data_IF_079241916026
#
_entry.id   IF_079241916026
#
_cell.length_a   1.000
_cell.length_b   1.000
_cell.length_c   1.000
_cell.angle_alpha   90.00
_cell.angle_beta   90.00
_cell.angle_gamma   90.00
#
_symmetry.space_group_name_H-M   'P 1'
#
loop_
_entity.id
_entity.type
_entity.pdbx_description
1 polymer ?
#
# COMPACT_ATOMS: atom_id res chain seq x y z
N UNK A 1 -0.57 -58.39 6.23
CA UNK A 1 -1.02 -57.87 4.69
C UNK A 1 -0.99 -56.63 4.48
N UNK A 2 -0.38 -56.15 4.84
CA UNK A 2 -0.24 -54.35 4.32
C UNK A 2 -0.75 -54.50 3.52
N UNK A 3 -1.97 -54.06 2.75
CA UNK A 3 -2.45 -53.12 1.78
C UNK A 3 -2.42 -51.54 1.62
N UNK A 4 -1.40 -51.34 1.30
CA UNK A 4 -0.92 -49.80 0.76
C UNK A 4 -2.29 -49.08 0.23
N UNK A 5 -2.81 -48.34 1.60
CA UNK A 5 -4.11 -47.21 1.00
C UNK A 5 -3.19 -45.78 0.46
N UNK A 6 -3.03 -45.86 -0.95
CA UNK A 6 -3.17 -44.63 -1.78
C UNK A 6 -4.58 -44.31 -2.24
N UNK A 7 -5.44 -43.87 -0.86
CA UNK A 7 -6.52 -42.78 -1.20
C UNK A 7 -5.80 -41.45 -0.89
N UNK A 8 -5.60 -41.40 -2.28
CA UNK A 8 -5.01 -39.98 -2.56
C UNK A 8 -5.57 -38.96 -1.25
N UNK A 9 -4.59 -37.82 -0.96
CA UNK A 9 -4.24 -37.47 -0.10
C UNK A 9 -5.08 -35.85 -0.15
N UNK A 10 -6.55 -35.64 -0.40
CA UNK A 10 -7.69 -35.15 -0.90
C UNK A 10 -8.90 -35.89 -0.90
N UNK A 11 -9.39 -35.75 0.05
CA UNK A 11 -10.76 -35.95 1.20
C UNK A 11 -10.84 -35.26 2.21
N UNK A 12 -11.60 -34.64 2.58
CA UNK A 12 -11.91 -33.79 3.61
C UNK A 12 -12.00 -35.17 5.16
N UNK A 13 -11.26 -34.67 6.27
CA UNK A 13 -11.03 -35.55 7.17
C UNK A 13 -12.28 -36.53 7.42
N UNK A 14 -13.32 -35.49 7.57
CA UNK A 14 -14.65 -36.10 7.85
C UNK A 14 -15.10 -37.13 6.63
N UNK A 15 -15.49 -36.78 5.52
CA UNK A 15 -15.32 -37.76 4.65
C UNK A 15 -14.72 -38.81 4.42
N UNK A 16 -13.42 -39.11 5.04
CA UNK A 16 -12.74 -39.93 5.26
C UNK A 16 -12.55 -41.21 6.05
N UNK A 17 -13.21 -40.33 7.19
CA UNK A 17 -13.70 -40.72 8.21
C UNK A 17 -15.40 -42.01 8.12
N UNK A 18 -15.94 -41.22 7.46
CA UNK A 18 -17.54 -41.51 7.05
C UNK A 18 -17.40 -42.68 6.31
N UNK A 19 -16.37 -42.43 5.28
CA UNK A 19 -16.37 -43.32 4.30
C UNK A 19 -15.42 -44.80 4.72
N UNK A 20 -14.21 -44.50 5.55
CA UNK A 20 -13.86 -45.54 5.78
C UNK A 20 -15.05 -46.53 6.86
N UNK A 21 -15.58 -45.51 7.73
CA UNK A 21 -16.76 -46.51 9.08
C UNK A 21 -17.92 -46.81 8.72
N UNK A 22 -18.62 -46.05 7.67
CA UNK A 22 -19.96 -45.77 7.39
C UNK A 22 -20.11 -46.90 5.63
N UNK A 23 -19.34 -46.84 5.01
CA UNK A 23 -18.76 -47.78 3.71
C UNK A 23 -17.79 -48.77 3.55
N UNK A 24 -16.98 -48.14 4.03
CA UNK A 24 -15.70 -49.67 3.73
C UNK A 24 -15.36 -50.65 4.57
N UNK A 25 -16.10 -50.13 5.59
CA UNK A 25 -16.20 -51.50 6.83
C UNK A 25 -17.41 -52.02 6.90
N UNK A 26 -18.46 -51.53 5.78
CA UNK A 26 -20.34 -52.39 5.84
C UNK A 26 -20.00 -53.16 4.76
N UNK A 27 -19.97 -52.33 3.50
CA UNK A 27 -20.11 -52.70 2.04
C UNK A 27 -18.78 -54.33 1.94
N UNK A 28 -17.43 -53.50 2.47
CA UNK A 28 -16.45 -54.31 1.79
C UNK A 28 -15.74 -54.13 1.09
N UNK A 29 -16.83 -52.96 -0.22
CA UNK A 29 -16.12 -52.57 -1.31
C UNK A 29 -15.73 -51.06 -1.55
N UNK A 30 -14.57 -51.43 -2.00
CA UNK A 30 -13.79 -50.20 -2.44
C UNK A 30 -14.65 -49.28 -3.62
N UNK A 31 -15.14 -48.23 -3.18
CA UNK A 31 -16.02 -47.25 -4.11
C UNK A 31 -15.45 -46.12 -3.85
N UNK A 32 -14.31 -45.75 -4.21
CA UNK A 32 -13.57 -44.06 -4.16
C UNK A 32 -14.32 -43.38 -5.02
N UNK A 33 -14.78 -43.73 -6.48
CA UNK A 33 -15.77 -42.17 -6.66
C UNK A 33 -16.98 -41.59 -5.64
N UNK A 34 -17.89 -42.79 -4.78
CA UNK A 34 -18.57 -42.65 -3.41
C UNK A 34 -18.09 -41.75 -2.93
N UNK A 35 -17.06 -41.59 -2.34
CA UNK A 35 -16.00 -40.74 -1.47
C UNK A 35 -15.70 -39.27 -2.00
N UNK A 36 -15.27 -39.66 -3.03
CA UNK A 36 -15.30 -38.15 -4.06
C UNK A 36 -16.67 -37.83 -4.22
N UNK A 37 -18.29 -38.30 -4.70
CA UNK A 37 -19.14 -37.55 -5.03
C UNK A 37 -19.65 -36.96 -3.38
N UNK A 38 -19.82 -37.49 -2.17
CA UNK A 38 -20.09 -37.25 -0.67
C UNK A 38 -19.05 -35.91 -0.80
N UNK A 39 -17.59 -35.85 -0.73
CA UNK A 39 -17.04 -34.99 -0.72
C UNK A 39 -17.30 -33.86 -1.71
N UNK A 40 -17.83 -33.84 -3.15
CA UNK A 40 -17.92 -32.67 -3.68
C UNK A 40 -19.92 -32.98 -3.69
N UNK A 41 -20.33 -33.35 -3.06
CA UNK A 41 -21.64 -32.97 -2.29
C UNK A 41 -21.59 -31.93 -1.09
N UNK A 42 -20.26 -32.30 -0.16
CA UNK A 42 -20.04 -31.23 0.80
C UNK A 42 -19.60 -30.06 0.30
N UNK A 43 -18.72 -30.18 -0.81
CA UNK A 43 -18.40 -29.22 -1.68
C UNK A 43 -18.91 -27.51 -1.73
N UNK A 44 -20.48 -27.86 -1.87
CA UNK A 44 -21.82 -26.65 -2.18
C UNK A 44 -21.27 -25.86 -1.54
N UNK A 45 -20.49 -25.16 -0.87
CA UNK A 45 -20.00 -24.55 -0.25
C UNK A 45 -18.62 -23.56 -0.70
N UNK A 46 -19.31 -22.67 -1.95
CA UNK A 46 -18.51 -21.47 -2.56
C UNK A 46 -17.43 -22.07 -3.14
N UNK A 47 -17.42 -22.32 -4.58
CA UNK A 47 -16.25 -22.56 -5.31
C UNK A 47 -15.63 -21.07 -5.50
N UNK A 48 -15.32 -20.08 -4.60
CA UNK A 48 -14.83 -19.11 -4.25
C UNK A 48 -13.22 -19.37 -3.27
N UNK A 49 -12.22 -18.95 -3.46
CA UNK A 49 -11.29 -18.99 -2.62
C UNK A 49 -11.32 -17.43 -1.06
N UNK A 50 -11.92 -16.53 -1.85
CA UNK A 50 -12.97 -15.42 -1.03
C UNK A 50 -13.51 -16.22 0.39
N UNK A 51 -14.96 -16.63 -0.36
CA UNK A 51 -15.88 -16.90 0.42
C UNK A 51 -15.45 -18.24 1.69
N UNK A 52 -14.53 -19.08 1.02
CA UNK A 52 -13.96 -20.27 1.75
C UNK A 52 -13.16 -19.47 2.64
N UNK A 53 -11.67 -18.31 3.00
CA UNK A 53 -11.17 -17.80 3.29
C UNK A 53 -12.34 -17.23 4.38
N UNK A 54 -13.60 -16.30 3.94
CA UNK A 54 -13.57 -15.19 4.63
C UNK A 54 -14.59 -16.23 6.17
N UNK A 55 -15.11 -17.80 5.39
CA UNK A 55 -15.54 -18.47 6.60
C UNK A 55 -14.79 -19.34 7.50
N UNK A 56 -13.45 -19.45 6.83
CA UNK A 56 -12.28 -20.61 7.31
C UNK A 56 -10.96 -19.60 8.24
N UNK A 57 -10.99 -18.54 7.80
CA UNK A 57 -9.64 -17.89 7.73
C UNK A 57 -8.32 -19.01 7.81
N UNK A 58 -8.28 -19.77 7.13
CA UNK A 58 -7.46 -20.75 7.52
C UNK A 58 -6.51 -21.25 5.79
N UNK A 59 -5.30 -20.53 5.69
CA UNK A 59 -4.42 -21.00 5.24
C UNK A 59 -4.40 -22.28 4.52
N UNK A 60 -4.44 -23.29 4.75
CA UNK A 60 -4.73 -24.70 4.76
C UNK A 60 -6.30 -24.96 3.56
N UNK A 61 -7.09 -24.35 4.20
CA UNK A 61 -8.51 -24.80 3.29
C UNK A 61 -8.53 -23.73 2.01
N UNK A 62 -8.18 -22.53 2.07
CA UNK A 62 -7.86 -21.99 0.58
C UNK A 62 -6.42 -22.74 -0.19
N UNK A 63 -5.57 -23.12 0.26
CA UNK A 63 -4.64 -24.08 -0.36
C UNK A 63 -5.35 -25.56 -0.87
N UNK A 64 -6.32 -25.75 -0.37
CA UNK A 64 -6.86 -27.28 -0.36
C UNK A 64 -7.47 -27.12 -1.82
N UNK A 65 -8.57 -25.70 -1.45
CA UNK A 65 -9.16 -25.15 -2.43
C UNK A 65 -8.67 -25.10 -3.64
N UNK A 66 -7.51 -24.37 -3.98
CA UNK A 66 -7.16 -23.88 -5.20
C UNK A 66 -6.29 -25.02 -5.81
N UNK A 67 -5.62 -25.84 -4.82
CA UNK A 67 -5.07 -27.48 -5.54
C UNK A 67 -6.44 -28.10 -6.56
N UNK A 68 -7.56 -28.34 -5.92
CA UNK A 68 -8.66 -28.92 -6.79
C UNK A 68 -9.53 -28.25 -7.98
N UNK A 69 -9.13 -26.64 -8.14
CA UNK A 69 -10.19 -25.95 -8.95
C UNK A 69 -9.29 -26.45 -9.86
N UNK A 70 -10.58 -26.46 -11.37
CA UNK A 70 -10.20 -26.25 -12.78
C UNK A 70 -9.71 -24.82 -12.64
N UNK A 71 -9.17 -24.60 -13.83
CA UNK A 71 -8.36 -22.70 -14.23
C UNK A 71 -9.16 -22.38 -14.25
N UNK A 72 -9.57 -21.46 -13.70
CA UNK A 72 -10.88 -20.36 -13.94
C UNK A 72 -10.63 -19.24 -15.12
N UNK A 73 -11.54 -19.00 -15.32
CA UNK A 73 -11.48 -17.79 -16.47
C UNK A 73 -10.18 -16.29 -16.15
N UNK A 74 -9.42 -16.23 -17.42
CA UNK A 74 -8.64 -14.62 -16.48
C UNK A 74 -8.82 -13.89 -15.93
N UNK A 75 -10.48 -13.04 -15.98
CA UNK A 75 -10.99 -11.99 -15.04
C UNK A 75 -11.18 -12.55 -14.21
N UNK A 76 -12.08 -13.70 -13.92
CA UNK A 76 -12.65 -14.08 -12.52
C UNK A 76 -11.38 -14.62 -11.36
N UNK A 77 -10.59 -14.52 -12.08
CA UNK A 77 -9.15 -14.86 -10.72
C UNK A 77 -8.52 -13.72 -9.91
N UNK A 78 -8.62 -12.66 -11.00
CA UNK A 78 -8.10 -11.39 -10.61
C UNK A 78 -9.27 -10.64 -9.30
N UNK A 79 -10.41 -10.88 -9.99
CA UNK A 79 -12.18 -10.47 -8.67
C UNK A 79 -11.53 -11.02 -7.26
N UNK A 80 -11.60 -12.41 -7.68
CA UNK A 80 -11.29 -13.07 -6.99
C UNK A 80 -10.07 -13.38 -5.79
N UNK A 81 -9.02 -12.72 -6.58
CA UNK A 81 -7.84 -12.66 -6.01
C UNK A 81 -8.02 -11.27 -5.07
N UNK A 82 -8.42 -10.20 -5.62
CA UNK A 82 -8.61 -9.18 -5.32
C UNK A 82 -9.19 -9.13 -4.01
N UNK A 83 -10.18 -10.15 -4.05
CA UNK A 83 -10.98 -10.02 -2.19
C UNK A 83 -10.13 -11.05 -1.37
N UNK A 84 -10.11 -12.20 -1.76
CA UNK A 84 -9.09 -12.85 -0.99
C UNK A 84 -7.98 -12.22 -0.31
N UNK A 85 -7.11 -11.33 -1.18
CA UNK A 85 -5.98 -10.77 -0.21
C UNK A 85 -6.79 -9.35 0.63
N UNK A 86 -7.78 -8.77 0.18
CA UNK A 86 -8.15 -7.77 0.88
C UNK A 86 -8.40 -8.75 2.05
N UNK A 87 -9.36 -9.62 2.16
CA UNK A 87 -9.79 -10.31 3.39
C UNK A 87 -8.52 -10.75 4.30
N UNK A 88 -7.80 -11.37 3.89
CA UNK A 88 -6.33 -11.64 4.69
C UNK A 88 -5.48 -10.91 5.17
N UNK A 89 -5.40 -9.10 4.15
CA UNK A 89 -4.69 -8.00 4.61
C UNK A 89 -5.91 -7.75 6.13
N UNK A 90 -7.02 -7.35 5.91
CA UNK A 90 -7.81 -6.94 6.95
C UNK A 90 -7.33 -7.65 7.77
N UNK A 91 -7.20 -8.94 8.02
CA UNK A 91 -6.80 -10.08 9.52
C UNK A 91 -5.33 -9.61 9.88
N UNK A 92 -4.25 -8.82 9.21
CA UNK A 92 -3.29 -9.22 9.76
C UNK A 92 -2.41 -10.79 9.01
N UNK A 93 -3.46 -11.36 8.37
CA UNK A 93 -2.92 -12.73 8.17
C UNK A 93 -1.36 -12.80 6.87
N UNK A 94 -0.46 -12.35 7.21
CA UNK A 94 0.43 -12.20 6.42
C UNK A 94 0.89 -13.71 5.89
N UNK A 95 1.05 -14.70 6.43
CA UNK A 95 0.83 -16.55 5.90
C UNK A 95 0.18 -16.21 4.96
N UNK A 96 -1.40 -15.74 5.24
CA UNK A 96 -1.96 -16.59 3.66
C UNK A 96 -1.42 -15.70 2.32
N UNK A 97 -1.21 -14.19 3.01
CA UNK A 97 -1.08 -12.85 2.10
C UNK A 97 -0.05 -13.26 1.35
N UNK A 98 1.26 -13.88 1.73
CA UNK A 98 2.62 -14.51 1.39
C UNK A 98 2.09 -15.84 0.23
N UNK A 99 1.25 -16.61 0.88
CA UNK A 99 1.04 -17.94 -0.12
C UNK A 99 0.24 -17.11 -1.47
N UNK A 100 -0.55 -16.45 -1.10
CA UNK A 100 -1.67 -15.52 -2.28
C UNK A 100 -0.88 -14.88 -3.41
N UNK A 101 0.04 -14.16 -2.55
CA UNK A 101 0.96 -12.72 -3.64
C UNK A 101 1.64 -13.69 -4.27
N UNK A 102 2.65 -14.91 -3.61
CA UNK A 102 3.62 -15.45 -4.17
C UNK A 102 3.59 -16.94 -4.95
N UNK A 103 2.53 -17.41 -4.71
CA UNK A 103 2.39 -18.42 -4.97
C UNK A 103 0.96 -18.89 -6.09
N UNK A 104 -0.04 -18.55 -5.36
CA UNK A 104 -1.12 -18.55 -6.17
C UNK A 104 -1.41 -17.49 -7.16
N UNK A 105 -1.31 -16.44 -7.12
CA UNK A 105 -1.45 -15.07 -8.63
C UNK A 105 -0.14 -13.81 -8.12
N UNK A 106 1.05 -14.30 -9.25
CA UNK A 106 2.32 -13.71 -8.69
C UNK A 106 2.28 -12.70 -9.89
N UNK A 107 1.63 -12.36 -10.51
CA UNK A 107 1.36 -11.26 -11.33
C UNK A 107 0.05 -10.00 -10.98
N UNK A 108 -0.40 -10.85 -9.95
CA UNK A 108 -1.91 -10.12 -9.37
C UNK A 108 -1.21 -8.77 -8.65
N UNK A 109 -2.63 -7.81 -8.41
CA UNK A 109 -2.55 -5.93 -8.20
C UNK A 109 -2.87 -6.45 -6.66
N UNK A 110 -2.28 -5.99 -5.61
CA UNK A 110 -2.28 -5.89 -4.27
C UNK A 110 -2.87 -4.86 -3.64
N UNK A 111 -3.11 -3.87 -4.43
CA UNK A 111 -3.77 -2.51 -3.74
C UNK A 111 -5.04 -2.82 -2.59
N UNK A 112 -6.21 -3.85 -3.26
CA UNK A 112 -6.82 -4.28 -2.51
C UNK A 112 -6.69 -4.41 -1.06
N UNK A 113 -5.48 -5.04 -1.22
CA UNK A 113 -5.06 -5.65 -0.10
C UNK A 113 -4.07 -4.50 0.84
N UNK A 114 -3.77 -3.63 0.40
CA UNK A 114 -3.06 -2.31 0.66
C UNK A 114 -4.27 -1.79 1.62
N UNK A 115 -5.28 -1.47 0.54
CA UNK A 115 -6.37 -0.61 1.00
C UNK A 115 -6.98 -1.35 2.42
N UNK A 116 -6.67 -2.48 2.77
CA UNK A 116 -7.32 -3.40 3.69
C UNK A 116 -6.84 -3.37 4.67
N UNK A 117 -5.33 -3.46 4.43
CA UNK A 117 -4.42 -3.64 6.29
C UNK A 117 -4.74 -2.02 6.61
N UNK A 118 -4.34 -1.04 5.42
CA UNK A 118 -4.50 0.69 5.94
C UNK A 118 -5.75 0.95 6.86
N UNK A 119 -7.23 0.41 6.53
CA UNK A 119 -8.49 0.73 6.57
C UNK A 119 -8.49 -0.39 8.25
N UNK A 120 -7.32 -1.18 8.46
CA UNK A 120 -7.51 -1.94 9.43
C UNK A 120 -6.97 -1.94 10.78
N UNK A 121 -5.20 -1.22 10.29
CA UNK A 121 -4.06 -0.57 11.13
C UNK A 121 -3.18 -1.65 10.78
N UNK A 122 -2.91 -2.31 9.65
CA UNK A 122 -2.42 -3.42 10.03
C UNK A 122 -0.97 -2.74 9.46
N UNK A 123 -0.25 -2.36 10.62
CA UNK A 123 0.71 -1.60 9.26
C UNK A 123 1.98 -3.12 9.32
N UNK A 124 2.32 -4.25 9.49
CA UNK A 124 3.31 -4.78 9.58
C UNK A 124 2.98 -5.60 8.18
N UNK A 125 1.19 -5.40 7.65
CA UNK A 125 1.08 -5.93 6.23
C UNK A 125 1.42 -4.95 4.96
N UNK A 126 1.19 -3.60 5.76
CA UNK A 126 1.91 -2.75 4.91
C UNK A 126 3.43 -2.98 4.19
N UNK A 127 4.06 -2.83 5.58
CA UNK A 127 5.77 -2.67 5.83
C UNK A 127 6.28 -3.62 4.33
N UNK A 128 5.63 -5.04 4.60
CA UNK A 128 5.82 -6.16 3.77
C UNK A 128 5.62 -6.06 2.14
N UNK A 129 3.97 -5.49 1.90
CA UNK A 129 3.50 -4.68 0.76
C UNK A 129 4.78 -3.48 -0.28
N UNK A 130 5.28 -2.64 1.43
CA UNK A 130 6.48 -1.90 0.48
C UNK A 130 7.84 -2.11 0.23
N UNK A 131 8.21 -3.51 1.20
CA UNK A 131 9.60 -3.96 0.65
C UNK A 131 9.32 -5.12 -0.32
N UNK A 132 8.41 -5.63 -0.41
CA UNK A 132 8.49 -6.93 -1.05
C UNK A 132 7.94 -6.76 -2.64
N UNK A 133 6.95 -6.08 -2.33
CA UNK A 133 6.29 -5.87 -3.33
C UNK A 133 5.52 -4.55 -3.90
N UNK A 134 6.34 -3.56 -3.66
CA UNK A 134 6.35 -2.11 -3.73
C UNK A 134 5.52 -1.81 -5.41
N UNK A 135 5.69 -2.36 -6.66
CA UNK A 135 5.44 -2.01 -7.75
C UNK A 135 4.15 -3.15 -7.91
N UNK A 136 3.61 -4.01 -7.16
CA UNK A 136 2.03 -4.62 -7.08
C UNK A 136 1.20 -3.48 -6.87
N UNK A 137 1.78 -2.55 -5.43
CA UNK A 137 0.43 -1.37 -5.07
C UNK A 137 0.75 -0.18 -5.69
N UNK A 138 -0.62 0.45 -6.14
CA UNK A 138 -0.60 1.85 -6.78
C UNK A 138 -0.61 2.48 -5.08
N UNK A 139 0.92 3.02 -5.13
CA UNK A 139 0.73 3.97 -3.20
C UNK A 139 0.07 4.97 -4.10
N UNK A 140 -0.41 6.33 -2.73
CA UNK A 140 -0.52 7.59 -2.82
C UNK A 140 -1.77 7.68 -2.89
N UNK A 141 -3.17 6.75 -2.67
CA UNK A 141 -4.31 6.40 -3.17
C UNK A 141 -5.09 6.36 -1.97
N UNK A 142 -5.93 4.40 -2.49
CA UNK A 142 -6.72 4.17 -1.71
C UNK A 142 -6.34 3.59 -0.19
N UNK A 143 -5.18 3.43 -0.34
CA UNK A 143 -4.55 3.20 0.99
C UNK A 143 -4.55 4.10 2.37
N UNK A 144 -4.12 5.48 1.82
CA UNK A 144 -4.52 6.63 2.45
C UNK A 144 -5.80 7.06 2.65
N UNK A 145 -6.45 6.97 1.68
CA UNK A 145 -8.41 6.69 2.05
C UNK A 145 -8.31 5.98 3.26
N UNK A 146 -8.37 4.49 2.89
CA UNK A 146 -8.26 3.71 4.29
C UNK A 146 -8.16 4.19 5.55
N UNK A 147 -6.71 4.04 5.38
CA UNK A 147 -6.16 4.83 7.20
C UNK A 147 -6.96 6.02 7.26
N UNK A 148 -7.14 7.29 7.08
CA UNK A 148 -7.83 8.36 7.17
C UNK A 148 -9.16 7.84 7.84
N UNK A 149 -9.97 7.31 7.01
CA UNK A 149 -11.29 7.36 6.95
C UNK A 149 -11.58 6.47 8.55
N UNK A 150 -11.32 5.39 8.19
CA UNK A 150 -10.62 4.47 9.52
C UNK A 150 -10.13 5.16 11.27
N UNK A 151 -9.16 6.17 10.96
CA UNK A 151 -8.78 6.72 12.20
C UNK A 151 -6.65 5.76 12.09
N UNK A 152 -6.69 5.20 11.93
CA UNK A 152 -5.17 4.68 11.88
C UNK A 152 -4.18 5.75 11.61
N UNK A 153 -3.71 6.26 12.92
CA UNK A 153 -2.65 7.75 12.96
C UNK A 153 -1.35 6.65 12.70
N UNK A 154 -1.27 5.41 13.39
CA UNK A 154 0.09 4.65 13.28
C UNK A 154 0.47 4.75 11.86
N UNK A 155 -0.40 3.96 10.94
CA UNK A 155 -0.48 3.88 9.49
C UNK A 155 -0.42 4.75 8.58
N UNK A 156 -0.98 6.29 9.34
CA UNK A 156 -1.02 7.33 8.51
C UNK A 156 0.85 8.52 8.66
N UNK A 157 1.01 8.03 9.75
CA UNK A 157 2.32 8.27 9.71
C UNK A 157 3.69 7.69 9.28
N UNK A 158 3.35 6.24 9.24
CA UNK A 158 4.04 4.97 8.30
C UNK A 158 4.20 5.34 6.32
N UNK A 159 2.66 6.07 6.25
CA UNK A 159 2.25 6.55 5.18
C UNK A 159 3.43 8.04 4.28
N UNK A 160 2.93 8.99 5.45
CA UNK A 160 3.72 9.71 5.34
C UNK A 160 4.91 9.62 5.00
N UNK A 161 6.17 9.07 5.84
CA UNK A 161 7.46 8.39 5.68
C UNK A 161 7.67 7.62 4.26
N UNK A 162 6.60 7.19 3.95
CA UNK A 162 7.24 5.90 2.70
C UNK A 162 6.61 6.39 1.95
N UNK A 163 5.24 6.84 1.18
CA UNK A 163 4.08 7.20 0.12
C UNK A 163 3.65 8.00 0.62
N UNK A 164 4.42 9.52 -0.69
CA UNK A 164 3.83 10.36 -1.01
C UNK A 164 2.28 10.38 -1.96
N UNK A 165 1.31 11.04 -0.88
CA UNK A 165 0.52 10.81 -1.92
C UNK A 165 0.13 11.80 -2.93
N UNK A 166 -0.58 11.01 -4.15
CA UNK A 166 -0.46 11.76 -5.48
C UNK A 166 -1.13 12.93 -6.24
N UNK A 167 -1.06 13.55 -6.35
CA UNK A 167 -1.48 14.68 -6.58
C UNK A 167 -3.20 14.90 -6.90
N UNK A 168 -3.43 13.94 -7.71
CA UNK A 168 -4.89 13.78 -7.65
C UNK A 168 -5.86 13.79 -6.48
N UNK A 169 -5.39 12.80 -6.16
CA UNK A 169 -5.92 11.73 -4.76
C UNK A 169 -5.88 13.29 -3.55
N UNK A 170 -4.68 14.23 -3.69
CA UNK A 170 -4.74 14.98 -2.32
C UNK A 170 -5.78 15.85 -1.81
N UNK A 171 -6.32 16.14 -2.59
CA UNK A 171 -7.80 17.00 -2.10
C UNK A 171 -8.67 16.04 -1.76
N UNK A 172 -9.06 14.89 -2.19
CA UNK A 172 -9.83 13.86 -1.65
C UNK A 172 -9.71 13.49 -0.22
N UNK A 173 -7.95 13.20 0.05
CA UNK A 173 -7.86 12.93 1.12
C UNK A 173 -7.57 14.03 2.33
N UNK A 174 -7.69 15.09 1.62
CA UNK A 174 -7.75 16.70 2.39
C UNK A 174 -9.68 16.47 2.85
N UNK A 175 -10.33 16.46 2.72
CA UNK A 175 -11.48 15.99 2.60
C UNK A 175 -11.81 14.96 3.76
N UNK A 176 -11.21 13.89 3.07
CA UNK A 176 -11.64 12.67 4.39
C UNK A 176 -11.09 12.99 5.64
N UNK A 177 -9.97 13.73 5.50
CA UNK A 177 -8.97 14.17 6.98
C UNK A 177 -10.04 15.45 8.05
N UNK A 178 -10.73 16.13 6.96
CA UNK A 178 -11.76 16.95 7.34
C UNK A 178 -13.03 17.00 8.10
N UNK A 179 -13.42 15.28 7.20
CA UNK A 179 -14.56 14.65 8.05
C UNK A 179 -14.16 13.89 9.28
N UNK A 180 -13.28 13.02 9.53
CA UNK A 180 -12.44 12.85 10.18
C UNK A 180 -12.00 13.81 11.49
N UNK A 181 -11.58 14.65 11.40
CA UNK A 181 -10.99 15.80 12.10
C UNK A 181 -9.57 16.01 12.39
N UNK A 182 -8.79 15.34 11.54
CA UNK A 182 -7.31 15.31 11.74
C UNK A 182 -6.68 16.49 11.60
N UNK A 183 -7.02 17.20 11.85
CA UNK A 183 -6.12 18.80 11.63
C UNK A 183 -4.82 18.67 11.37
N UNK A 184 -4.30 18.19 12.01
CA UNK A 184 -2.61 17.87 11.90
C UNK A 184 -2.26 17.75 10.27
N UNK A 185 -2.99 16.30 9.50
CA UNK A 185 -3.03 16.39 8.87
C UNK A 185 -3.54 16.86 7.51
N UNK A 186 -4.22 17.98 7.81
CA UNK A 186 -5.19 18.77 7.11
C UNK A 186 -4.10 20.07 6.60
N UNK A 187 -3.13 20.27 7.85
CA UNK A 187 -2.05 21.41 8.14
C UNK A 187 -1.18 21.12 7.04
N UNK A 188 -0.52 19.53 6.87
CA UNK A 188 0.48 18.87 6.44
C UNK A 188 0.04 19.45 5.16
N UNK A 189 -0.94 18.91 4.61
CA UNK A 189 -1.84 18.80 3.43
C UNK A 189 -1.49 20.14 2.57
N UNK A 190 -2.12 21.14 3.35
CA UNK A 190 -2.20 22.59 2.89
C UNK A 190 -0.49 22.73 3.05
N UNK A 191 0.39 22.52 3.70
CA UNK A 191 1.64 22.96 4.11
C UNK A 191 2.98 22.63 2.66
N UNK A 192 2.06 21.21 1.94
CA UNK A 192 2.99 20.22 0.83
C UNK A 192 2.23 21.41 -0.55
N UNK A 193 0.92 21.55 -0.37
CA UNK A 193 0.41 22.30 -1.80
C UNK A 193 1.18 23.78 -1.37
N UNK A 194 1.01 24.40 -0.65
CA UNK A 194 1.72 25.62 -0.58
C UNK A 194 3.36 25.72 -1.46
N UNK A 195 3.59 24.98 -0.71
CA UNK A 195 5.11 24.84 -1.32
C UNK A 195 5.24 24.81 -2.82
N UNK A 196 4.77 23.55 -3.02
CA UNK A 196 4.42 23.12 -4.69
C UNK A 196 3.99 24.13 -5.31
N UNK A 197 3.04 24.96 -4.92
CA UNK A 197 2.41 25.86 -5.22
C UNK A 197 2.88 27.37 -5.33
N UNK A 198 4.49 27.33 -4.97
CA UNK A 198 4.86 28.72 -4.34
C UNK A 198 4.01 29.87 -3.08
N UNK A 199 3.38 29.38 -2.95
CA UNK A 199 2.32 30.18 -2.04
C UNK A 199 2.80 30.96 -0.90
N UNK A 200 3.98 31.67 -0.40
CA UNK A 200 4.82 31.83 0.45
C UNK A 200 3.69 32.81 1.52
N UNK A 201 2.47 33.75 1.25
CA UNK A 201 1.50 33.86 2.41
C UNK A 201 1.25 32.74 2.80
N UNK A 202 0.60 31.77 2.50
CA UNK A 202 -0.09 30.87 3.09
C UNK A 202 1.15 29.89 4.05
N UNK A 203 2.44 29.47 3.51
CA UNK A 203 3.26 29.03 3.74
C UNK A 203 4.02 29.76 5.18
N UNK A 204 3.99 30.45 4.92
CA UNK A 204 4.32 32.08 6.15
C UNK A 204 3.35 31.44 7.13
N UNK A 205 2.17 31.77 6.99
CA UNK A 205 0.53 31.97 7.68
C UNK A 205 0.40 30.46 8.64
N UNK A 206 0.70 29.25 7.86
CA UNK A 206 0.57 27.70 8.27
C UNK A 206 1.95 27.62 9.47
N UNK A 207 2.89 28.13 9.01
CA UNK A 207 4.41 27.99 9.91
C UNK A 207 4.49 29.16 11.37
N UNK A 208 3.99 29.97 11.10
CA UNK A 208 3.64 31.13 12.04
C UNK A 208 2.51 31.10 13.27
N UNK A 209 1.15 30.03 12.87
CA UNK A 209 0.07 29.84 13.26
C UNK A 209 0.50 27.90 13.97
N UNK A 210 1.05 27.33 13.28
CA UNK A 210 0.69 25.64 13.68
C UNK A 210 2.05 25.19 13.81
N UNK A 211 3.67 25.82 13.84
CA UNK A 211 4.70 25.62 14.61
C UNK A 211 5.86 24.77 13.81
N UNK A 212 6.71 24.41 14.25
CA UNK A 212 7.59 23.99 13.07
C UNK A 212 7.98 22.85 12.83
N UNK A 213 7.90 21.94 13.69
CA UNK A 213 7.55 20.48 13.76
C UNK A 213 6.83 19.60 12.64
N UNK A 214 5.12 20.14 12.16
CA UNK A 214 4.46 20.48 11.50
C UNK A 214 4.62 20.40 9.77
N UNK A 215 5.50 21.66 9.61
CA UNK A 215 6.31 22.17 8.35
C UNK A 215 7.11 21.34 7.97
N UNK A 216 8.12 20.62 9.12
CA UNK A 216 9.21 20.10 8.59
C UNK A 216 8.75 18.68 7.77
N UNK A 217 7.74 17.91 9.02
CA UNK A 217 7.17 17.10 8.39
C UNK A 217 6.60 17.18 6.76
N UNK A 218 5.90 18.34 6.36
CA UNK A 218 5.82 18.35 5.31
C UNK A 218 6.16 18.78 4.23
N UNK A 219 7.40 18.98 4.62
CA UNK A 219 8.62 19.59 3.72
C UNK A 219 9.66 18.70 3.49
N UNK A 220 9.83 17.66 4.44
CA UNK A 220 10.87 16.47 3.89
C UNK A 220 10.18 15.56 3.18
N UNK A 221 8.83 15.22 3.34
CA UNK A 221 8.33 14.68 2.12
C UNK A 221 7.89 14.71 0.74
N UNK A 222 8.69 15.98 0.34
CA UNK A 222 8.95 16.48 -0.73
C UNK A 222 10.03 16.02 -1.04
N UNK A 223 11.67 15.43 -0.61
CA UNK A 223 12.94 15.23 -0.73
C UNK A 223 12.58 13.93 -2.20
N UNK A 224 11.46 13.33 -2.59
CA UNK A 224 11.68 12.20 -3.75
C UNK A 224 10.99 12.88 -5.02
N UNK A 225 9.87 14.07 -4.49
CA UNK A 225 9.55 15.16 -5.55
C UNK A 225 9.48 16.22 -5.74
N UNK A 226 10.93 16.45 -4.94
CA UNK A 226 11.41 18.30 -5.44
C UNK A 226 11.86 18.11 -6.58
N UNK A 227 12.22 17.39 -7.55
CA UNK A 227 12.59 17.91 -9.00
C UNK A 227 11.52 18.45 -9.47
N UNK A 228 10.10 17.87 -9.27
CA UNK A 228 8.77 19.20 -9.25
C UNK A 228 8.47 20.47 -8.87
N UNK A 229 9.85 20.40 -7.73
CA UNK A 229 9.34 21.50 -7.32
C UNK A 229 10.09 23.17 -7.95
N UNK A 230 9.02 23.77 -8.29
CA UNK A 230 9.79 25.05 -9.14
C UNK A 230 9.86 26.46 -7.63
N UNK A 231 11.44 26.84 -7.37
CA UNK A 231 11.67 27.72 -7.21
C UNK A 231 11.17 29.39 -7.72
N UNK A 232 10.24 29.78 -7.75
CA UNK A 232 9.73 31.56 -8.67
C UNK A 232 10.44 32.75 -8.24
N UNK A 233 11.15 32.58 -7.12
CA UNK A 233 12.08 33.20 -6.48
C UNK A 233 13.12 34.09 -5.29
N UNK A 234 13.86 34.49 -5.49
CA UNK A 234 14.67 34.27 -3.78
C UNK A 234 14.32 34.18 -2.86
N UNK A 235 13.57 35.09 -2.43
CA UNK A 235 12.65 34.41 -0.98
C UNK A 235 11.90 33.53 -0.59
N UNK A 236 11.89 32.93 -1.36
CA UNK A 236 11.10 32.04 -1.16
C UNK A 236 12.32 30.63 -0.87
N UNK A 237 13.47 30.42 -1.68
CA UNK A 237 14.80 29.89 -1.03
C UNK A 237 15.32 29.86 -0.32
N UNK A 238 15.40 31.60 0.25
CA UNK A 238 15.73 32.16 1.26
C UNK A 238 15.03 31.48 2.38
N UNK A 239 13.35 31.77 2.35
CA UNK A 239 12.58 31.31 3.60
C UNK A 239 12.89 29.98 4.08
N UNK A 240 13.21 29.34 3.10
CA UNK A 240 13.34 27.44 3.42
C UNK A 240 14.44 27.36 3.56
N UNK A 241 15.75 27.63 3.00
CA UNK A 241 16.93 27.53 3.78
C UNK A 241 17.15 27.69 5.27
N UNK A 242 16.35 28.90 5.73
CA UNK A 242 16.52 29.64 6.72
C UNK A 242 15.69 28.64 8.13
N UNK A 243 14.61 28.43 7.42
CA UNK A 243 13.55 27.47 8.30
C UNK A 243 14.11 26.13 8.60
N UNK A 244 14.65 25.64 7.62
CA UNK A 244 14.71 24.17 7.06
C UNK A 244 15.69 23.42 6.35
N UNK A 245 16.86 24.36 6.72
CA UNK A 245 18.50 24.08 6.03
C UNK A 245 18.72 22.52 6.13
N UNK A 246 19.11 22.13 7.50
CA UNK A 246 19.47 20.69 7.56
C UNK A 246 18.75 19.63 7.09
N UNK A 247 17.44 19.59 7.48
CA UNK A 247 16.32 19.02 6.68
C UNK A 247 16.17 18.93 5.16
N UNK A 248 16.61 20.20 4.35
CA UNK A 248 17.20 20.20 2.98
C UNK A 248 18.08 19.51 2.60
N UNK A 249 18.77 19.18 3.37
CA UNK A 249 20.12 18.49 2.49
C UNK A 249 20.07 17.67 1.46
N UNK A 250 20.39 17.27 0.50
CA UNK A 250 20.21 16.82 -0.88
C UNK A 250 19.19 16.84 -1.41
N UNK A 251 18.28 17.80 -0.99
CA UNK A 251 17.38 17.80 -2.03
C UNK A 251 17.68 18.66 -3.12
N UNK A 252 16.59 18.45 -4.52
CA UNK A 252 17.25 19.08 -5.97
C UNK A 252 15.87 20.24 -5.71
N UNK A 253 16.35 21.55 -5.97
CA UNK A 253 15.18 22.29 -6.48
C UNK A 253 14.84 23.24 -8.19
N UNK A 254 14.37 23.09 -8.55
CA UNK A 254 14.16 23.28 -10.07
C UNK A 254 13.90 25.38 -10.17
N UNK A 255 14.65 25.67 -11.05
CA UNK A 255 14.75 27.47 -10.75
C UNK A 255 14.83 27.64 -12.35
N UNK A 256 13.56 28.10 -12.65
CA UNK A 256 13.71 28.64 -14.27
C UNK A 256 14.73 29.70 -14.37
N UNK A 257 15.35 29.11 -15.69
CA UNK A 257 16.85 29.42 -16.21
C UNK A 257 17.16 31.20 -16.26
N UNK A 258 15.79 31.26 -16.88
CA UNK A 258 15.72 33.05 -17.10
C UNK A 258 15.65 33.88 -15.57
N UNK A 259 15.07 33.42 -14.74
CA UNK A 259 15.36 34.41 -12.81
C UNK A 259 16.89 34.09 -12.69
N UNK A 260 17.47 34.92 -13.65
CA UNK A 260 18.83 34.89 -12.99
C UNK A 260 19.55 35.19 -11.41
N UNK A 261 18.37 36.13 -11.02
CA UNK A 261 18.88 36.24 -9.43
C UNK A 261 18.23 35.22 -8.58
N UNK A 262 17.73 34.58 -8.79
CA UNK A 262 17.29 33.38 -7.85
C UNK A 262 18.79 32.32 -8.07
N UNK A 263 18.97 32.15 -9.48
CA UNK A 263 19.89 31.23 -9.98
C UNK A 263 21.16 31.39 -9.24
N UNK A 264 21.37 32.92 -9.19
CA UNK A 264 22.48 33.39 -8.68
C UNK A 264 22.79 33.56 -7.50
N UNK A 265 21.65 33.84 -6.50
CA UNK A 265 21.53 33.65 -5.21
C UNK A 265 21.59 32.18 -4.33
N UNK A 266 21.20 31.34 -5.35
CA UNK A 266 21.28 29.90 -5.10
C UNK A 266 23.27 29.64 -4.64
N UNK A 267 23.59 29.71 -6.26
CA UNK A 267 25.07 29.66 -6.38
C UNK A 267 25.99 30.25 -5.05
N UNK A 268 25.82 31.65 -4.42
CA UNK A 268 26.29 31.90 -3.60
C UNK A 268 25.77 31.38 -1.98
N UNK A 269 24.91 30.74 -2.15
CA UNK A 269 24.30 29.97 -1.08
C UNK A 269 24.51 28.77 -0.11
N UNK A 270 25.18 27.98 -0.86
CA UNK A 270 26.06 26.51 -0.58
C UNK A 270 24.79 25.20 -1.15
N UNK A 271 24.14 25.79 -2.33
CA UNK A 271 23.41 24.94 -3.11
C UNK A 271 24.27 24.99 -4.49
N UNK A 272 24.97 23.52 -4.84
CA UNK A 272 25.24 22.79 -5.90
C UNK A 272 24.72 22.98 -6.95
N UNK A 273 24.91 23.47 -8.31
CA UNK A 273 24.45 23.21 -10.04
C UNK A 273 24.32 21.79 -10.33
N UNK A 274 23.63 20.84 -10.45
CA UNK A 274 23.18 19.63 -10.79
C UNK A 274 23.15 19.30 -12.07
N UNK A 275 22.08 19.93 -12.69
CA UNK A 275 21.73 19.48 -13.98
C UNK A 275 21.42 21.31 -14.43
N UNK A 276 21.29 21.42 -15.90
CA UNK A 276 21.15 22.42 -16.96
C UNK A 276 20.39 21.98 -17.80
N UNK A 277 19.17 22.28 -17.94
CA UNK A 277 18.29 21.88 -18.92
C UNK A 277 17.95 23.37 -20.20
N UNK A 278 17.34 23.50 -20.74
CA UNK A 278 17.26 24.23 -21.97
C UNK A 278 16.06 25.59 -20.79
N UNK A 279 14.96 25.53 -20.01
CA UNK A 279 14.68 26.65 -19.75
C UNK A 279 14.76 26.40 -17.80
N UNK A 280 15.34 25.20 -17.31
CA UNK A 280 15.48 25.59 -16.05
C UNK A 280 16.58 24.83 -15.81
N UNK A 281 17.17 25.26 -14.38
CA UNK A 281 18.64 24.94 -13.53
C UNK A 281 18.22 23.96 -12.31
N UNK A 282 18.41 22.97 -12.07
CA UNK A 282 18.29 22.06 -11.00
C UNK A 282 19.54 22.26 -9.85
N UNK A 283 19.19 22.35 -9.07
CA UNK A 283 20.43 22.79 -7.81
C UNK A 283 19.98 21.86 -6.50
N UNK A 284 20.95 21.74 -6.18
CA UNK A 284 21.06 20.45 -4.85
C UNK A 284 21.56 21.72 -3.50
N UNK A 285 20.75 20.88 -2.47
CA UNK A 285 21.16 21.78 -0.89
C UNK A 285 22.11 20.92 -0.73
N UNK A 286 23.41 21.72 -0.31
CA UNK A 286 24.66 21.29 0.48
C UNK A 286 24.47 20.99 1.76
N UNK A 287 25.74 19.97 2.62
CA UNK A 287 25.46 20.32 3.82
C UNK A 287 25.86 21.70 4.59
N UNK A 288 25.14 22.20 5.30
CA UNK A 288 25.15 22.93 6.26
C UNK A 288 26.03 23.13 7.19
#
# INVERSE_FOLDING_TARGET
MELDFKLDSMLWTSVAVVYRECLLKRSGEQLPHVARHIDGFLDDRSRSLAAAYERTASLHCIQLLADRRAAPESLYIEWEFNTVVAQAARRGDLASLKWLAESYLQDGALSAAANAAAFSGELSVLQWLHEEHKARVHWGGLEWCGAIRSGQTEVVEWLKQNSAPNTEAVWKLAFDAAAAGYLELMQWFAMKDAVLGSHVPVMLFLYNNYGRELCEAGICLLRDNWEDTEVRFVGMAQWLLNNFGEELEGVTMSVNRADWATNKWMKDHNMSMLEVEDEIVFWECGPQ
#
